data_IF_098098602505
#
_entry.id   IF_098098602505
#
_cell.length_a   1.000
_cell.length_b   1.000
_cell.length_c   1.000
_cell.angle_alpha   90.00
_cell.angle_beta   90.00
_cell.angle_gamma   90.00
#
_symmetry.space_group_name_H-M   'P 1'
#
loop_
_entity.id
_entity.type
_entity.pdbx_description
1 polymer ?
#
# COMPACT_ATOMS: atom_id res chain seq x y z
N UNK A 1 10.22 -28.61 -15.16
CA UNK A 1 11.04 -28.01 -15.12
C UNK A 1 11.56 -28.37 -14.17
N UNK A 2 13.53 -28.13 -14.43
CA UNK A 2 14.27 -28.56 -13.76
C UNK A 2 14.27 -26.91 -12.43
N UNK A 3 13.76 -27.23 -11.35
CA UNK A 3 13.91 -26.77 -9.80
C UNK A 3 15.62 -26.64 -10.03
N UNK A 4 16.13 -25.09 -10.33
CA UNK A 4 17.20 -25.28 -9.37
C UNK A 4 17.47 -24.73 -7.79
N UNK A 5 18.35 -25.26 -7.24
CA UNK A 5 18.47 -24.52 -5.99
C UNK A 5 19.74 -24.86 -5.81
N UNK A 6 20.29 -23.88 -5.12
CA UNK A 6 21.54 -23.64 -4.32
C UNK A 6 21.21 -22.83 -2.95
N UNK A 7 22.92 -23.30 -2.11
CA UNK A 7 22.58 -22.36 -0.98
C UNK A 7 23.04 -21.59 -0.23
N UNK A 8 22.47 -20.50 0.01
CA UNK A 8 23.00 -19.22 0.70
C UNK A 8 24.01 -18.82 1.66
N UNK A 9 25.14 -19.00 1.24
CA UNK A 9 25.94 -19.00 2.13
C UNK A 9 26.28 -17.25 3.08
N UNK A 10 26.49 -16.26 2.39
CA UNK A 10 26.37 -15.09 2.72
C UNK A 10 25.51 -14.72 3.41
N UNK A 11 25.70 -13.22 3.95
CA UNK A 11 24.54 -12.74 4.84
C UNK A 11 23.84 -11.77 4.42
N UNK A 12 23.97 -11.65 3.37
CA UNK A 12 23.01 -10.75 1.94
C UNK A 12 22.68 -11.21 0.99
N UNK A 13 21.58 -11.48 0.10
CA UNK A 13 21.32 -11.66 -1.60
C UNK A 13 20.68 -10.76 -1.66
N UNK A 14 20.85 -10.18 -2.84
CA UNK A 14 19.85 -9.56 -3.67
C UNK A 14 19.33 -9.93 -5.05
N UNK A 15 17.62 -10.28 -5.06
CA UNK A 15 17.04 -11.05 -6.27
C UNK A 15 17.10 -9.45 -7.57
N UNK A 16 17.74 -9.06 -8.03
CA UNK A 16 17.52 -8.14 -9.19
C UNK A 16 16.74 -8.65 -10.60
N UNK A 17 15.77 -7.53 -11.50
CA UNK A 17 15.46 -7.97 -12.65
C UNK A 17 16.21 -6.64 -13.84
N UNK A 18 16.36 -7.18 -14.80
CA UNK A 18 16.91 -6.14 -16.43
C UNK A 18 15.86 -6.88 -17.32
N UNK A 19 15.37 -5.61 -18.27
CA UNK A 19 14.99 -5.99 -19.39
C UNK A 19 15.49 -4.64 -20.68
N UNK A 20 15.22 -5.64 -21.93
CA UNK A 20 15.55 -4.31 -22.46
C UNK A 20 14.33 -3.80 -23.07
N UNK A 21 14.22 -2.41 -23.12
CA UNK A 21 13.02 -1.42 -24.10
C UNK A 21 12.84 -2.40 -25.17
N UNK A 22 11.25 -2.95 -25.16
CA UNK A 22 10.64 -2.97 -26.68
C UNK A 22 10.48 -2.03 -27.46
N UNK A 23 9.22 -2.67 -28.26
CA UNK A 23 8.43 -1.57 -29.03
C UNK A 23 7.92 -0.95 -28.39
N UNK A 24 6.93 -1.63 -27.28
CA UNK A 24 6.26 -0.54 -26.30
C UNK A 24 7.01 -0.98 -24.86
N UNK A 25 7.02 0.28 -24.29
CA UNK A 25 7.28 0.37 -22.69
C UNK A 25 6.97 -0.32 -22.00
N UNK A 26 7.53 -1.89 -21.16
CA UNK A 26 6.87 -2.44 -20.36
C UNK A 26 7.46 -1.59 -18.83
N UNK A 27 6.29 -1.64 -18.06
CA UNK A 27 6.83 -1.67 -16.65
C UNK A 27 7.10 -2.59 -16.08
N UNK A 28 7.98 -2.89 -15.73
CA UNK A 28 8.22 -4.48 -14.84
C UNK A 28 8.67 -4.07 -13.27
N UNK A 29 7.71 -4.52 -12.56
CA UNK A 29 7.89 -4.42 -10.95
C UNK A 29 7.88 -5.75 -9.91
N UNK A 30 9.17 -5.59 -9.52
CA UNK A 30 9.20 -6.45 -8.51
C UNK A 30 9.07 -6.43 -7.25
N UNK A 31 8.82 -7.94 -6.73
CA UNK A 31 7.74 -7.84 -5.71
C UNK A 31 8.42 -9.11 -4.70
N UNK A 32 8.44 -8.69 -3.49
CA UNK A 32 8.39 -9.97 -2.35
C UNK A 32 7.69 -10.37 -1.24
N UNK A 33 6.97 -11.03 -1.15
CA UNK A 33 6.13 -12.01 -0.35
C UNK A 33 6.70 -12.35 1.19
N UNK A 34 6.56 -12.26 2.25
CA UNK A 34 7.62 -12.74 3.28
C UNK A 34 6.37 -13.70 4.15
N UNK A 35 6.86 -14.94 4.50
CA UNK A 35 6.05 -16.40 4.86
C UNK A 35 6.96 -16.39 6.30
N UNK A 36 5.82 -16.68 6.97
CA UNK A 36 6.04 -16.91 8.78
C UNK A 36 6.24 -19.06 8.59
N UNK A 37 6.57 -19.46 9.69
CA UNK A 37 6.90 -20.93 9.47
C UNK A 37 5.39 -21.67 9.68
N UNK A 38 4.40 -20.70 10.01
CA UNK A 38 2.91 -21.10 9.93
C UNK A 38 2.25 -21.22 8.36
N UNK A 39 2.90 -20.53 7.31
CA UNK A 39 2.57 -20.25 6.49
C UNK A 39 2.04 -19.61 5.77
N UNK A 40 1.89 -18.29 6.64
CA UNK A 40 0.88 -17.30 6.66
C UNK A 40 1.93 -15.80 5.97
N UNK A 41 1.23 -15.29 5.25
CA UNK A 41 2.21 -13.83 4.55
C UNK A 41 1.86 -12.84 5.70
N UNK A 42 3.47 -12.47 6.01
CA UNK A 42 3.46 -11.60 7.51
C UNK A 42 3.51 -10.14 7.11
N UNK A 43 4.26 -9.88 5.71
CA UNK A 43 4.60 -8.57 5.15
C UNK A 43 5.37 -8.58 3.94
N UNK A 44 4.76 -7.80 2.81
CA UNK A 44 5.65 -8.13 1.79
C UNK A 44 6.35 -6.95 1.05
N UNK A 45 7.00 -6.69 0.27
CA UNK A 45 7.93 -5.04 -0.49
C UNK A 45 7.57 -5.12 -1.40
N UNK A 46 7.46 -4.24 -2.35
CA UNK A 46 6.90 -3.46 -3.53
C UNK A 46 7.11 -2.33 -3.89
N UNK A 47 7.23 -1.52 -4.87
CA UNK A 47 7.26 -0.41 -5.24
C UNK A 47 6.67 1.05 -4.22
N UNK A 48 5.25 0.33 -3.94
CA UNK A 48 4.91 0.80 -2.54
C UNK A 48 4.93 1.04 -1.24
N UNK A 49 5.50 -0.33 -0.58
CA UNK A 49 6.58 -0.75 0.54
C UNK A 49 7.31 -1.13 0.59
N UNK A 50 8.40 0.00 0.26
CA UNK A 50 9.75 -0.12 0.24
C UNK A 50 10.93 -0.76 1.24
N UNK A 51 10.39 -1.35 2.19
CA UNK A 51 11.26 -2.35 3.33
C UNK A 51 9.84 -2.71 4.07
N UNK A 52 10.76 -4.42 4.76
CA UNK A 52 9.69 -5.33 5.36
C UNK A 52 10.58 -5.40 6.54
N UNK A 53 10.84 -5.76 7.64
CA UNK A 53 11.26 -6.13 8.40
C UNK A 53 12.39 -5.74 9.08
N UNK A 54 12.67 -4.68 8.81
CA UNK A 54 13.98 -4.04 8.99
C UNK A 54 15.36 -4.88 8.43
N UNK A 55 14.76 -5.85 7.05
CA UNK A 55 15.54 -6.65 6.73
C UNK A 55 15.62 -6.73 5.20
N UNK A 56 14.73 -6.34 4.96
CA UNK A 56 14.35 -6.46 3.16
C UNK A 56 14.23 -5.08 2.65
N UNK A 57 14.75 -4.43 1.72
CA UNK A 57 14.86 -3.49 1.09
C UNK A 57 14.90 -3.41 -0.55
N UNK A 58 13.82 -2.69 -1.29
CA UNK A 58 13.42 -2.45 -2.66
C UNK A 58 14.22 -1.05 -3.06
N UNK A 59 14.95 -1.19 -4.16
CA UNK A 59 15.67 -0.21 -5.12
C UNK A 59 14.65 1.12 -5.32
N UNK A 60 14.00 0.27 -5.63
CA UNK A 60 12.80 1.77 -6.15
C UNK A 60 11.97 0.99 -7.69
N UNK A 61 11.02 2.07 -7.72
CA UNK A 61 10.70 1.99 -9.19
C UNK A 61 11.25 2.28 -10.26
N UNK A 62 11.28 1.07 -11.49
CA UNK A 62 11.68 1.79 -12.98
C UNK A 62 10.77 1.49 -13.92
N UNK A 63 10.67 2.46 -14.72
CA UNK A 63 9.03 2.42 -15.63
C UNK A 63 9.93 2.46 -16.78
N UNK A 64 10.65 2.01 -17.43
CA UNK A 64 11.05 2.33 -18.76
C UNK A 64 11.89 1.35 -19.27
N UNK A 65 12.86 0.73 -18.79
CA UNK A 65 13.89 -0.31 -19.27
C UNK A 65 14.74 0.24 -19.81
N UNK A 66 15.06 2.15 -19.56
CA UNK A 66 16.15 2.53 -20.88
C UNK A 66 17.67 2.88 -20.02
N UNK A 67 17.17 2.42 -18.85
CA UNK A 67 18.73 2.26 -18.18
C UNK A 67 19.49 0.72 -18.35
N UNK A 68 20.97 1.32 -18.50
CA UNK A 68 21.87 -0.02 -18.63
C UNK A 68 21.97 -0.38 -17.20
N UNK A 69 22.58 -1.62 -17.29
CA UNK A 69 22.17 -2.84 -15.86
C UNK A 69 20.89 -3.29 -14.74
N UNK A 70 20.86 -3.20 -13.74
CA UNK A 70 19.68 -3.64 -13.00
C UNK A 70 18.86 -2.72 -12.49
N UNK A 71 17.46 -3.00 -12.95
CA UNK A 71 16.62 -1.76 -13.06
C UNK A 71 15.80 -2.33 -12.18
N UNK A 72 15.49 -3.02 -11.20
CA UNK A 72 14.97 -3.78 -10.31
C UNK A 72 16.12 -4.19 -8.98
N UNK A 73 15.89 -3.93 -7.88
CA UNK A 73 16.63 -4.90 -7.05
C UNK A 73 15.75 -5.00 -5.50
N UNK A 74 15.71 -6.27 -5.40
CA UNK A 74 15.11 -6.39 -3.73
C UNK A 74 16.21 -6.82 -3.05
N UNK A 75 16.56 -6.44 -1.97
CA UNK A 75 17.58 -7.09 -0.94
C UNK A 75 17.43 -7.69 0.07
N UNK A 76 17.78 -8.41 0.45
CA UNK A 76 17.36 -9.42 1.74
C UNK A 76 18.69 -9.87 2.43
N UNK A 77 18.22 -9.02 3.65
CA UNK A 77 19.57 -9.31 5.17
C UNK A 77 19.23 -10.56 5.56
N UNK A 78 19.72 -12.10 5.63
CA UNK A 78 19.61 -13.12 6.36
C UNK A 78 19.62 -12.72 7.60
N UNK A 79 20.44 -12.32 8.30
CA UNK A 79 20.51 -12.22 9.42
C UNK A 79 19.67 -11.40 10.42
N UNK A 80 18.89 -10.59 9.44
CA UNK A 80 18.06 -9.80 10.50
C UNK A 80 16.88 -10.59 10.08
N UNK A 81 16.42 -11.57 9.53
CA UNK A 81 15.35 -12.07 9.50
C UNK A 81 14.65 -12.28 10.70
N UNK A 82 13.78 -12.19 11.06
CA UNK A 82 13.48 -12.79 12.13
C UNK A 82 13.01 -14.88 12.31
N UNK A 83 13.76 -15.06 13.16
CA UNK A 83 13.79 -16.94 13.24
C UNK A 83 12.47 -17.81 12.59
N UNK A 84 11.16 -17.10 12.86
CA UNK A 84 9.80 -17.73 12.70
C UNK A 84 9.83 -17.30 10.97
N UNK A 85 10.47 -16.48 10.01
CA UNK A 85 10.20 -16.45 8.55
C UNK A 85 10.87 -17.52 8.13
N UNK A 86 10.17 -18.29 7.27
CA UNK A 86 10.62 -19.46 6.30
C UNK A 86 10.45 -19.09 5.27
N UNK A 87 9.82 -18.47 4.43
CA UNK A 87 9.76 -17.64 3.07
C UNK A 87 10.12 -16.83 2.66
N UNK A 88 10.97 -16.59 1.56
CA UNK A 88 11.01 -15.00 1.19
C UNK A 88 10.26 -14.98 -1.04
N UNK A 89 8.89 -15.37 -0.57
CA UNK A 89 8.60 -15.22 -2.27
C UNK A 89 8.89 -14.17 -3.26
N UNK A 90 9.36 -14.23 -4.31
CA UNK A 90 9.63 -13.31 -5.32
C UNK A 90 8.44 -13.46 -6.63
N UNK A 91 8.21 -12.29 -7.17
CA UNK A 91 7.11 -11.87 -7.79
C UNK A 91 7.03 -10.54 -9.17
N UNK A 92 7.06 -10.97 -10.14
CA UNK A 92 7.40 -10.01 -11.23
C UNK A 92 6.20 -9.31 -11.40
N UNK A 93 5.67 -8.80 -11.80
CA UNK A 93 4.49 -7.90 -12.62
C UNK A 93 4.57 -6.83 -13.56
N UNK A 94 4.29 -6.82 -14.69
CA UNK A 94 4.07 -6.10 -15.36
C UNK A 94 2.83 -4.77 -15.60
N UNK A 95 3.29 -3.87 -14.53
CA UNK A 95 2.52 -2.99 -13.98
C UNK A 95 1.42 -2.32 -15.29
N UNK A 96 2.42 -1.62 -16.15
CA UNK A 96 1.66 -0.98 -17.46
C UNK A 96 2.20 -1.05 -18.45
N UNK A 97 1.65 -1.30 -19.94
CA UNK A 97 2.33 -0.86 -21.44
C UNK A 97 1.83 -2.47 -21.72
N UNK A 98 2.30 -3.57 -21.34
CA UNK A 98 1.65 -5.12 -22.11
C UNK A 98 1.58 -5.99 -20.93
N UNK A 99 2.13 -7.16 -21.24
CA UNK A 99 2.36 -8.68 -20.48
C UNK A 99 3.80 -8.51 -20.55
N UNK A 100 4.02 -9.59 -19.65
CA UNK A 100 5.58 -10.22 -18.81
C UNK A 100 6.60 -10.41 -20.53
N UNK A 101 5.95 -11.14 -21.51
CA UNK A 101 6.43 -11.51 -23.22
C UNK A 101 7.23 -10.23 -23.38
N UNK A 102 6.32 -8.67 -23.34
CA UNK A 102 6.89 -7.75 -23.49
C UNK A 102 7.88 -6.88 -23.40
N UNK A 103 8.46 -7.72 -22.22
CA UNK A 103 10.27 -7.34 -21.55
C UNK A 103 11.10 -8.00 -22.77
N UNK A 104 11.72 -7.37 -23.57
CA UNK A 104 12.70 -7.75 -24.33
C UNK A 104 14.09 -8.26 -23.62
N UNK A 105 14.83 -9.71 -23.40
CA UNK A 105 15.43 -10.01 -23.15
C UNK A 105 15.58 -10.03 -21.72
N UNK A 106 14.31 -10.18 -20.72
CA UNK A 106 14.10 -10.16 -19.34
C UNK A 106 15.18 -11.35 -18.89
N UNK A 107 15.77 -10.79 -17.64
CA UNK A 107 16.83 -11.86 -16.78
C UNK A 107 16.27 -11.22 -15.04
N UNK A 108 16.70 -12.20 -14.38
CA UNK A 108 16.74 -12.25 -13.09
C UNK A 108 18.06 -12.51 -12.81
N UNK A 109 18.56 -11.54 -11.89
CA UNK A 109 19.96 -11.52 -11.44
C UNK A 109 20.12 -11.93 -10.11
N UNK A 110 21.16 -13.18 -9.53
CA UNK A 110 20.79 -13.13 -8.11
C UNK A 110 22.42 -12.30 -7.87
N UNK A 111 22.73 -11.51 -6.80
CA UNK A 111 23.93 -11.40 -6.42
C UNK A 111 23.73 -11.40 -4.81
N UNK A 112 24.82 -11.53 -4.61
CA UNK A 112 25.58 -11.52 -2.60
C UNK A 112 26.51 -10.61 -2.72
N UNK A 113 25.96 -9.75 -1.57
CA UNK A 113 26.51 -8.68 -0.87
C UNK A 113 25.83 -7.21 -1.23
N UNK A 114 26.76 -7.35 -2.82
CA UNK A 114 26.51 -5.86 -3.26
C UNK A 114 26.07 -6.29 -4.56
N UNK A 115 25.69 -4.94 -5.62
CA UNK A 115 25.33 -4.67 -6.78
C UNK A 115 26.11 -5.94 -7.78
N UNK A 116 27.69 -5.44 -7.89
CA UNK A 116 28.77 -6.45 -8.64
C UNK A 116 29.10 -7.67 -8.67
N UNK A 117 28.43 -8.08 -7.82
CA UNK A 117 28.44 -9.44 -7.31
C UNK A 117 27.72 -10.57 -7.77
N UNK A 118 27.15 -9.95 -9.33
CA UNK A 118 26.11 -11.33 -9.28
C UNK A 118 26.92 -13.10 -9.33
N UNK A 119 25.54 -13.84 -8.37
CA UNK A 119 26.45 -15.25 -8.25
C UNK A 119 25.66 -16.06 -9.25
N UNK A 120 24.44 -15.59 -9.79
CA UNK A 120 23.62 -16.28 -10.72
C UNK A 120 22.53 -15.69 -11.83
N UNK A 121 22.37 -15.90 -13.01
CA UNK A 121 21.38 -14.94 -14.00
C UNK A 121 20.46 -16.34 -14.65
N UNK A 122 19.09 -16.01 -14.65
CA UNK A 122 18.27 -16.75 -15.29
C UNK A 122 17.98 -15.91 -16.49
N UNK A 123 17.08 -16.30 -17.48
CA UNK A 123 15.96 -15.69 -18.74
C UNK A 123 14.77 -15.67 -17.53
N UNK A 124 14.48 -14.57 -17.97
CA UNK A 124 12.76 -14.97 -17.74
C UNK A 124 11.79 -16.04 -18.45
N UNK A 125 11.17 -15.70 -18.12
CA UNK A 125 9.76 -16.49 -18.95
C UNK A 125 9.33 -15.47 -20.17
N UNK A 126 8.85 -15.88 -21.49
CA UNK A 126 8.22 -15.19 -22.32
C UNK A 126 6.54 -15.22 -21.83
N UNK A 127 6.04 -15.07 -20.39
CA UNK A 127 4.36 -15.45 -19.89
C UNK A 127 3.81 -14.53 -20.84
N UNK A 128 2.55 -15.07 -21.21
CA UNK A 128 1.60 -14.42 -21.71
C UNK A 128 0.63 -14.12 -21.04
N UNK A 129 1.04 -13.64 -19.61
CA UNK A 129 0.42 -13.19 -18.03
C UNK A 129 0.82 -12.12 -17.75
N UNK A 130 0.55 -11.40 -16.98
CA UNK A 130 1.05 -10.39 -16.52
C UNK A 130 1.92 -10.42 -15.09
N UNK A 131 1.50 -11.35 -14.05
CA UNK A 131 2.33 -11.50 -13.16
C UNK A 131 3.07 -12.90 -13.22
N UNK A 132 3.89 -13.36 -12.59
CA UNK A 132 4.79 -14.41 -12.78
C UNK A 132 5.13 -14.47 -10.96
N UNK A 133 5.26 -15.92 -10.42
CA UNK A 133 6.27 -16.36 -8.95
C UNK A 133 7.56 -16.77 -9.87
N UNK A 134 8.59 -16.15 -9.62
CA UNK A 134 9.81 -16.21 -10.49
C UNK A 134 10.85 -16.93 -9.36
N UNK A 135 10.87 -16.77 -8.18
CA UNK A 135 12.30 -17.35 -6.92
C UNK A 135 11.65 -17.31 -5.84
N UNK A 136 12.33 -18.16 -5.27
CA UNK A 136 11.68 -18.46 -3.83
C UNK A 136 12.89 -18.51 -2.66
N UNK A 137 13.07 -17.74 -1.56
CA UNK A 137 14.18 -17.87 -0.74
C UNK A 137 13.79 -18.96 0.01
N UNK A 138 14.26 -19.94 0.73
CA UNK A 138 13.65 -21.06 2.01
C UNK A 138 14.49 -20.77 3.20
N UNK A 139 13.86 -20.80 4.40
CA UNK A 139 14.84 -21.39 5.41
C UNK A 139 14.91 -22.72 5.44
N UNK A 140 15.62 -23.46 5.94
CA UNK A 140 15.27 -24.97 6.81
C UNK A 140 15.08 -25.30 8.09
N UNK A 141 15.06 -25.81 8.46
CA UNK A 141 14.63 -26.31 10.12
C UNK A 141 15.96 -26.11 10.38
N UNK A 142 17.28 -26.48 10.32
CA UNK A 142 18.54 -25.63 10.87
C UNK A 142 19.04 -24.77 10.59
N UNK A 143 18.24 -23.64 10.05
CA UNK A 143 17.91 -22.18 9.84
C UNK A 143 19.17 -22.16 8.84
N UNK A 144 19.77 -22.63 7.72
CA UNK A 144 20.45 -22.63 6.89
C UNK A 144 19.45 -22.00 5.81
N UNK A 145 19.72 -20.85 4.52
CA UNK A 145 19.16 -20.75 3.86
C UNK A 145 19.40 -21.16 1.97
N UNK A 146 18.14 -21.27 1.34
CA UNK A 146 18.15 -21.71 -0.31
C UNK A 146 17.95 -20.76 -0.72
N UNK A 147 18.10 -20.70 -1.91
CA UNK A 147 17.87 -20.05 -3.15
C UNK A 147 16.64 -21.44 -4.31
N UNK A 148 15.50 -20.97 -4.78
CA UNK A 148 15.41 -21.51 -5.62
C UNK A 148 14.07 -20.71 -6.57
N UNK A 149 14.82 -21.26 -7.97
CA UNK A 149 14.20 -20.95 -8.93
C UNK A 149 12.70 -21.62 -9.31
N UNK A 150 11.49 -20.91 -9.47
CA UNK A 150 10.22 -21.55 -9.57
C UNK A 150 9.23 -21.34 -10.77
N UNK A 151 9.68 -20.08 -11.50
CA UNK A 151 8.94 -19.42 -12.91
C UNK A 151 7.33 -20.25 -12.67
N UNK A 152 6.48 -19.65 -11.81
CA UNK A 152 5.35 -20.01 -12.13
C UNK A 152 4.36 -19.03 -12.24
N UNK A 153 3.79 -19.09 -13.70
CA UNK A 153 2.95 -17.67 -14.32
C UNK A 153 1.86 -18.13 -13.62
N UNK A 154 1.37 -16.72 -13.12
CA UNK A 154 -0.51 -16.67 -12.82
C UNK A 154 -1.02 -16.20 -13.64
N UNK A 155 -2.42 -17.05 -13.71
CA UNK A 155 -3.14 -16.72 -15.19
C UNK A 155 -3.66 -15.46 -15.26
N UNK A 156 -3.75 -15.10 -14.51
CA UNK A 156 -4.72 -13.88 -13.83
C UNK A 156 -4.33 -12.68 -13.35
N UNK A 157 -4.45 -11.27 -13.01
CA UNK A 157 -3.90 -10.50 -11.87
C UNK A 157 -2.30 -9.72 -12.46
N UNK A 158 -2.54 -8.61 -11.84
CA UNK A 158 -1.31 -7.32 -11.89
C UNK A 158 -0.76 -6.93 -10.79
N UNK A 159 -1.09 -7.63 -9.71
CA UNK A 159 0.37 -7.80 -8.41
C UNK A 159 0.04 -8.80 -7.33
N UNK A 160 1.09 -8.67 -6.69
CA UNK A 160 1.44 -9.92 -5.86
C UNK A 160 0.17 -10.52 -4.97
N UNK A 161 -0.52 -9.50 -4.59
CA UNK A 161 -1.67 -9.60 -3.88
C UNK A 161 -3.29 -10.03 -4.89
N UNK A 162 -3.22 -10.42 -5.94
CA UNK A 162 -4.03 -10.96 -6.56
C UNK A 162 -3.70 -12.37 -7.19
N UNK A 163 -2.62 -13.23 -7.17
CA UNK A 163 -2.32 -14.62 -7.20
C UNK A 163 -2.05 -14.97 -6.09
N UNK A 164 -2.28 -14.38 -4.76
CA UNK A 164 -2.00 -14.77 -3.07
C UNK A 164 -3.29 -17.06 -3.76
N UNK A 165 -3.81 -16.87 -4.41
CA UNK A 165 -4.54 -18.24 -4.47
C UNK A 165 -4.71 -18.19 -6.75
N UNK A 166 -4.43 -19.48 -6.60
CA UNK A 166 -3.69 -20.45 -6.32
C UNK A 166 -2.07 -20.39 -6.15
N UNK A 167 -1.95 -19.75 -6.78
CA UNK A 167 -0.26 -19.21 -7.16
C UNK A 167 0.36 -19.62 -5.79
N UNK A 168 0.51 -18.34 -5.52
CA UNK A 168 1.36 -18.51 -3.81
C UNK A 168 1.34 -19.22 -3.08
N UNK A 169 -0.47 -19.38 -3.04
CA UNK A 169 -1.13 -20.43 -1.72
C UNK A 169 -0.20 -21.71 -2.14
N UNK A 170 -0.29 -22.21 -3.53
CA UNK A 170 0.12 -23.79 -3.61
C UNK A 170 2.16 -23.49 -3.54
N UNK A 171 2.76 -22.69 -3.91
CA UNK A 171 3.83 -22.41 -3.54
C UNK A 171 4.04 -22.41 -2.31
N UNK A 172 3.30 -22.00 -1.57
CA UNK A 172 3.71 -21.73 0.12
C UNK A 172 3.50 -23.40 0.56
N UNK A 173 2.38 -23.78 0.51
CA UNK A 173 2.11 -25.04 0.57
C UNK A 173 2.76 -26.42 0.28
N UNK A 174 3.45 -26.02 -0.86
CA UNK A 174 4.63 -26.73 -0.99
C UNK A 174 5.85 -27.15 -0.25
N UNK A 175 6.22 -26.17 0.33
CA UNK A 175 7.28 -25.78 1.18
C UNK A 175 6.63 -25.85 2.54
N UNK A 176 5.53 -25.81 2.94
CA UNK A 176 4.77 -25.51 4.43
C UNK A 176 3.45 -26.40 4.29
N UNK A 177 3.43 -27.84 4.41
CA UNK A 177 1.85 -28.67 4.07
C UNK A 177 1.09 -28.35 5.40
N UNK A 178 1.14 -27.10 6.21
CA UNK A 178 0.51 -26.97 7.19
C UNK A 178 0.13 -25.55 7.23
N UNK A 179 0.71 -24.93 5.81
CA UNK A 179 0.27 -23.46 5.60
C UNK A 179 -1.31 -23.17 5.53
N UNK A 180 -1.95 -22.61 5.86
CA UNK A 180 -3.42 -21.84 5.75
C UNK A 180 -4.35 -22.49 4.15
N UNK A 181 -5.38 -23.00 4.27
CA UNK A 181 -6.13 -23.41 2.78
C UNK A 181 -6.49 -21.86 1.86
N UNK A 182 -6.49 -20.91 2.42
CA UNK A 182 -6.17 -19.49 1.70
C UNK A 182 -5.65 -18.34 2.75
N UNK A 183 -4.56 -18.05 1.61
CA UNK A 183 -3.35 -16.81 1.75
C UNK A 183 -4.74 -15.84 2.25
N UNK A 184 -4.27 -14.95 2.78
CA UNK A 184 -4.75 -13.46 2.78
C UNK A 184 -3.56 -12.88 3.61
N UNK A 185 -3.60 -11.52 2.99
CA UNK A 185 -2.35 -10.21 3.28
C UNK A 185 -3.21 -9.22 4.28
N UNK A 186 -2.62 -8.75 5.45
CA UNK A 186 -3.13 -8.12 6.51
C UNK A 186 -2.32 -6.87 6.50
N UNK A 187 -2.35 -5.86 6.06
CA UNK A 187 -1.57 -4.90 6.24
C UNK A 187 -1.54 -4.00 7.61
N UNK A 188 -0.41 -3.96 8.81
CA UNK A 188 -0.81 -3.05 9.64
C UNK A 188 0.32 -1.90 9.22
N UNK A 189 -0.69 -0.67 9.01
CA UNK A 189 -0.05 0.47 8.69
C UNK A 189 0.10 1.40 9.42
N UNK A 190 1.72 2.25 8.78
CA UNK A 190 2.56 3.34 9.68
C UNK A 190 1.65 4.24 8.96
N UNK A 191 2.12 5.69 9.61
CA UNK A 191 1.34 7.14 9.00
C UNK A 191 1.78 7.43 7.71
N UNK A 192 1.74 7.09 6.68
CA UNK A 192 1.90 7.98 4.94
C UNK A 192 2.27 6.26 4.19
N UNK A 193 1.75 5.04 5.50
CA UNK A 193 1.97 4.35 4.20
C UNK A 193 0.62 3.94 2.97
N UNK A 194 1.32 3.33 2.28
CA UNK A 194 0.53 2.92 0.84
C UNK A 194 0.09 1.22 0.99
N UNK A 195 -1.09 0.96 0.60
CA UNK A 195 -1.35 -0.36 0.30
C UNK A 195 -1.90 -0.59 -1.14
N UNK A 196 -1.61 -0.85 -2.00
CA UNK A 196 -2.57 -1.69 -3.25
C UNK A 196 -3.79 -2.70 -3.19
N UNK A 197 -4.73 -2.39 -3.29
CA UNK A 197 -6.11 -3.56 -3.15
C UNK A 197 -5.96 -3.95 -4.52
N UNK A 198 -6.87 -5.37 -3.92
CA UNK A 198 -6.96 -6.53 -4.94
C UNK A 198 -7.49 -5.81 -6.26
N UNK A 199 -7.65 -6.06 -6.99
CA UNK A 199 -8.51 -6.13 -8.25
C UNK A 199 -9.43 -5.40 -8.35
N UNK A 200 -10.20 -4.28 -8.56
CA UNK A 200 -11.89 -4.20 -8.53
C UNK A 200 -12.71 -4.96 -8.71
N UNK A 201 -12.10 -5.90 -9.86
CA UNK A 201 -13.26 -6.79 -10.37
C UNK A 201 -13.35 -8.23 -9.49
N UNK A 202 -12.42 -8.48 -8.37
CA UNK A 202 -12.33 -9.18 -7.21
C UNK A 202 -13.05 -9.30 -6.23
N UNK A 203 -12.61 -7.91 -5.74
CA UNK A 203 -13.55 -7.29 -4.74
C UNK A 203 -14.77 -7.01 -4.62
N UNK A 204 -15.54 -6.20 -5.58
CA UNK A 204 -16.67 -5.50 -5.57
C UNK A 204 -17.00 -4.35 -5.19
N UNK A 205 -17.14 -4.85 -3.15
CA UNK A 205 -17.12 -3.71 -2.40
C UNK A 205 -15.62 -3.85 -1.61
N UNK A 206 -15.67 -3.01 -0.81
CA UNK A 206 -14.37 -2.54 0.33
C UNK A 206 -15.83 -1.90 1.22
N UNK A 207 -14.91 -1.83 2.79
CA UNK A 207 -15.51 -1.43 3.72
C UNK A 207 -14.76 -0.90 4.57
N UNK A 208 -14.53 0.66 4.88
CA UNK A 208 -13.60 1.07 5.67
C UNK A 208 -14.74 1.03 6.88
N UNK A 209 -14.27 0.34 7.61
CA UNK A 209 -14.46 0.31 9.64
C UNK A 209 -13.35 1.44 10.27
N UNK A 210 -14.25 2.15 11.19
CA UNK A 210 -13.97 3.16 11.72
C UNK A 210 -14.41 2.98 13.01
N UNK A 211 -13.52 2.93 13.62
CA UNK A 211 -13.59 2.52 15.28
C UNK A 211 -12.78 3.83 16.44
N UNK A 212 -13.36 3.83 17.81
CA UNK A 212 -12.74 4.74 18.18
C UNK A 212 -13.36 4.71 19.78
N UNK A 213 -12.42 4.58 20.86
CA UNK A 213 -12.88 4.84 22.49
C UNK A 213 -12.61 5.97 23.26
N UNK A 214 -13.70 6.02 24.00
CA UNK A 214 -13.71 7.52 24.55
C UNK A 214 -13.53 7.46 26.41
N UNK A 215 -12.52 8.05 26.79
CA UNK A 215 -11.54 7.78 27.37
C UNK A 215 -12.32 8.27 29.18
N UNK A 216 -13.67 8.54 29.01
CA UNK A 216 -14.00 9.16 30.41
C UNK A 216 -15.45 9.11 30.23
N UNK A 217 -16.38 8.40 29.33
CA UNK A 217 -17.48 7.78 30.09
C UNK A 217 -18.36 8.54 29.45
N UNK A 218 -18.08 9.77 28.47
CA UNK A 218 -19.08 10.48 28.16
C UNK A 218 -19.97 10.19 26.61
N UNK A 219 -20.56 10.56 26.48
CA UNK A 219 -21.29 10.84 25.36
C UNK A 219 -20.13 11.89 24.42
N UNK A 220 -19.06 10.80 23.60
CA UNK A 220 -18.72 12.08 22.30
C UNK A 220 -19.58 11.67 21.38
N UNK A 221 -20.06 11.95 20.33
CA UNK A 221 -20.12 12.08 18.72
C UNK A 221 -19.05 12.66 18.11
N UNK A 222 -18.94 11.16 17.26
CA UNK A 222 -18.11 11.40 16.27
C UNK A 222 -18.71 10.91 14.89
N UNK A 223 -18.38 12.08 13.81
CA UNK A 223 -18.71 11.78 12.97
C UNK A 223 -18.03 11.24 11.38
N UNK A 224 -18.28 10.05 10.95
CA UNK A 224 -17.32 9.87 10.06
C UNK A 224 -17.82 10.43 8.89
N UNK A 225 -17.25 10.71 7.69
CA UNK A 225 -17.95 11.33 6.32
C UNK A 225 -16.72 10.86 5.25
N UNK A 226 -16.48 10.27 3.78
CA UNK A 226 -16.46 9.61 3.00
C UNK A 226 -16.45 10.93 1.90
N UNK A 227 -15.53 12.04 1.92
CA UNK A 227 -15.30 13.23 1.43
C UNK A 227 -14.61 13.05 -0.72
N UNK A 228 -15.28 12.80 -1.19
CA UNK A 228 -15.08 12.36 -2.94
C UNK A 228 -14.07 13.86 -3.44
N UNK A 229 -13.41 13.15 -4.04
CA UNK A 229 -12.21 14.76 -4.78
C UNK A 229 -12.37 14.09 -6.12
N UNK A 230 -11.92 14.97 -7.28
CA UNK A 230 -11.79 14.78 -8.67
C UNK A 230 -9.96 15.18 -8.82
N UNK A 231 -9.70 14.55 -9.24
CA UNK A 231 -8.21 14.72 -10.06
C UNK A 231 -7.36 15.94 -9.69
N UNK A 232 -8.25 16.98 -9.71
CA UNK A 232 -7.97 18.35 -10.07
C UNK A 232 -8.32 19.23 -8.68
N UNK A 233 -8.29 18.16 -8.11
CA UNK A 233 -8.79 19.05 -6.31
C UNK A 233 -9.68 19.70 -6.24
N UNK A 234 -10.48 19.78 -6.90
CA UNK A 234 -12.24 20.16 -6.89
C UNK A 234 -12.85 19.03 -5.89
N UNK A 235 -13.26 19.16 -4.66
CA UNK A 235 -14.41 18.68 -4.29
C UNK A 235 -16.03 18.40 -4.91
N UNK A 236 -16.10 17.06 -4.68
CA UNK A 236 -17.75 16.53 -5.34
C UNK A 236 -18.94 16.62 -4.35
N UNK A 237 -18.37 16.04 -3.77
CA UNK A 237 -19.33 15.78 -2.05
C UNK A 237 -18.83 15.09 -1.44
N UNK A 238 -19.83 14.97 -0.33
CA UNK A 238 -19.56 13.64 0.93
C UNK A 238 -20.62 12.70 1.38
N UNK A 239 -20.40 11.84 1.65
CA UNK A 239 -21.28 10.64 2.36
C UNK A 239 -21.15 10.92 3.87
N UNK A 240 -22.12 10.42 4.78
CA UNK A 240 -21.80 11.38 5.77
C UNK A 240 -23.39 11.22 6.70
N UNK A 241 -23.55 11.26 7.72
CA UNK A 241 -24.99 10.99 8.26
C UNK A 241 -26.13 11.73 8.12
N UNK A 242 -26.08 12.96 7.28
CA UNK A 242 -26.90 13.50 7.13
C UNK A 242 -27.01 13.64 5.38
N UNK A 243 -26.09 12.82 4.93
CA UNK A 243 -26.31 12.10 3.50
C UNK A 243 -25.61 10.21 3.18
N UNK A 244 -26.69 9.88 3.78
CA UNK A 244 -26.48 8.16 3.44
C UNK A 244 -25.26 7.37 2.01
N UNK A 245 -25.76 8.01 1.49
CA UNK A 245 -25.59 7.14 -0.19
C UNK A 245 -25.36 8.52 -1.14
N UNK A 246 -23.80 8.49 -1.45
CA UNK A 246 -23.97 9.31 -3.39
C UNK A 246 -22.68 8.26 -3.88
N UNK A 247 -22.21 8.28 -5.12
CA UNK A 247 -20.18 8.48 -5.90
C UNK A 247 -20.47 6.64 -5.47
N UNK A 248 -21.28 5.87 -5.17
CA UNK A 248 -21.01 4.42 -5.12
C UNK A 248 -20.38 3.63 -3.54
N UNK A 249 -20.58 5.16 -3.08
CA UNK A 249 -20.43 5.00 -1.42
C UNK A 249 -21.70 5.00 -0.71
N UNK A 250 -21.95 4.32 0.48
CA UNK A 250 -22.85 4.22 1.55
C UNK A 250 -22.66 4.37 3.03
N UNK A 251 -22.64 4.61 3.91
CA UNK A 251 -22.81 5.11 5.35
C UNK A 251 -23.71 4.03 5.70
N UNK A 252 -23.12 3.38 7.54
CA UNK A 252 -23.67 2.62 8.00
C UNK A 252 -24.94 3.18 8.65
N UNK A 253 -24.85 4.51 8.56
CA UNK A 253 -25.73 5.46 9.90
C UNK A 253 -24.61 5.92 11.38
N UNK A 254 -25.07 6.72 11.80
CA UNK A 254 -24.54 7.74 12.44
C UNK A 254 -24.27 6.82 14.00
N UNK A 255 -23.28 6.57 14.79
CA UNK A 255 -22.98 6.32 16.05
C UNK A 255 -22.68 7.47 16.64
N UNK A 256 -23.47 7.90 17.73
CA UNK A 256 -23.96 9.05 18.33
C UNK A 256 -23.23 8.88 19.63
N UNK A 257 -22.46 7.79 20.13
CA UNK A 257 -21.91 7.49 21.53
C UNK A 257 -21.16 6.35 21.24
N UNK A 258 -20.22 6.04 20.45
CA UNK A 258 -19.00 5.17 20.20
C UNK A 258 -18.95 3.81 21.14
N UNK A 259 -20.18 3.36 21.60
CA UNK A 259 -20.64 2.58 22.74
C UNK A 259 -20.96 1.09 21.27
N UNK A 260 -19.54 0.12 21.69
CA UNK A 260 -19.92 -1.00 20.94
C UNK A 260 -18.38 -1.98 20.65
N UNK A 261 -18.12 -3.20 20.16
CA UNK A 261 -17.58 -3.58 20.19
C UNK A 261 -16.85 -3.72 18.88
N UNK A 262 -16.07 -3.15 18.00
CA UNK A 262 -15.29 -3.28 17.10
C UNK A 262 -15.69 -1.50 16.10
N UNK A 263 -16.28 -1.87 15.01
CA UNK A 263 -16.25 -0.32 14.23
C UNK A 263 -17.57 0.25 14.59
N UNK A 264 -17.26 1.44 15.02
CA UNK A 264 -18.38 2.39 15.56
C UNK A 264 -19.23 2.72 13.91
N UNK A 265 -18.35 2.90 13.12
CA UNK A 265 -18.99 3.13 11.76
C UNK A 265 -17.99 3.09 10.50
N UNK A 266 -19.38 2.46 10.10
CA UNK A 266 -18.25 1.59 8.23
C UNK A 266 -18.80 2.62 7.32
N UNK A 267 -17.98 2.84 6.21
CA UNK A 267 -18.26 2.78 4.79
C UNK A 267 -18.26 2.26 4.05
N UNK A 268 -19.27 1.84 3.22
CA UNK A 268 -19.50 0.35 1.95
C UNK A 268 -18.67 1.11 0.79
N UNK A 269 -18.22 0.97 0.19
CA UNK A 269 -17.76 1.88 -1.29
C UNK A 269 -17.68 0.42 -2.48
N UNK A 270 -18.63 0.44 -3.16
CA UNK A 270 -18.84 -0.24 -4.60
C UNK A 270 -17.76 0.18 -5.50
N UNK A 271 -16.99 -0.20 -5.69
CA UNK A 271 -15.69 0.63 -6.60
C UNK A 271 -16.08 0.47 -7.99
N UNK A 272 -16.85 -0.70 -8.48
CA UNK A 272 -17.84 -0.61 -9.72
C UNK A 272 -18.40 0.94 -10.33
N UNK A 273 -19.41 1.24 -8.72
CA UNK A 273 -20.29 1.90 -9.14
C UNK A 273 -19.80 3.57 -8.78
N UNK A 274 -18.28 3.50 -8.31
CA UNK A 274 -17.95 4.85 -8.01
C UNK A 274 -17.50 5.98 -9.45
N UNK A 275 -18.25 6.71 -9.91
CA UNK A 275 -18.15 7.64 -10.79
C UNK A 275 -16.29 7.70 -11.34
N UNK A 276 -16.11 7.95 -12.85
CA UNK A 276 -14.36 7.87 -13.18
C UNK A 276 -13.94 9.03 -12.50
N UNK A 277 -15.03 10.44 -12.87
CA UNK A 277 -14.38 11.67 -11.60
C UNK A 277 -14.15 11.68 -11.11
N UNK A 278 -14.66 10.52 -9.67
CA UNK A 278 -13.58 10.08 -8.14
C UNK A 278 -12.64 9.72 -8.19
N UNK A 279 -11.67 10.26 -7.75
CA UNK A 279 -10.50 10.23 -8.08
C UNK A 279 -9.52 9.83 -6.81
N UNK A 280 -10.04 10.11 -5.59
CA UNK A 280 -9.70 10.64 -4.26
C UNK A 280 -10.89 10.16 -3.51
N UNK A 281 -11.13 9.92 -1.73
CA UNK A 281 -11.62 9.30 -1.71
C UNK A 281 -11.32 9.56 0.27
N UNK A 282 -11.85 10.44 0.90
CA UNK A 282 -10.87 11.26 2.08
C UNK A 282 -11.78 10.25 3.22
N UNK A 283 -11.30 9.51 4.39
CA UNK A 283 -12.06 9.36 5.31
C UNK A 283 -12.10 10.56 6.22
N UNK A 284 -13.14 10.96 6.93
CA UNK A 284 -12.45 12.56 7.72
C UNK A 284 -13.41 12.19 9.15
N UNK A 285 -13.15 11.67 10.21
CA UNK A 285 -13.75 11.93 11.66
C UNK A 285 -13.40 13.26 12.10
N UNK A 286 -14.92 13.72 12.34
CA UNK A 286 -15.02 15.03 12.82
C UNK A 286 -15.90 14.77 14.26
N UNK A 287 -15.36 15.46 15.25
CA UNK A 287 -15.70 15.32 16.79
C UNK A 287 -17.08 16.62 16.76
N UNK A 288 -18.33 16.34 16.36
CA UNK A 288 -19.70 17.37 16.57
C UNK A 288 -19.93 17.88 17.73
N UNK A 289 -19.63 17.04 19.08
CA UNK A 289 -19.64 17.76 20.15
C UNK A 289 -18.80 18.99 20.70
N UNK A 290 -19.53 19.71 21.51
CA UNK A 290 -18.77 21.22 21.87
C UNK A 290 -18.09 21.11 23.03
N UNK A 291 -17.17 21.87 22.97
CA UNK A 291 -16.09 21.77 23.72
C UNK A 291 -14.92 20.52 24.12
N UNK A 292 -15.36 19.45 23.61
CA UNK A 292 -14.39 18.34 23.16
C UNK A 292 -13.44 18.58 22.25
N UNK A 293 -12.15 17.77 22.18
CA UNK A 293 -11.33 17.51 21.02
C UNK A 293 -10.58 15.85 21.14
N UNK A 294 -9.59 15.64 20.51
CA UNK A 294 -9.15 14.33 19.91
C UNK A 294 -8.28 13.47 20.89
N UNK A 295 -8.05 15.00 22.17
CA UNK A 295 -7.31 14.19 23.24
C UNK A 295 -8.43 13.48 24.13
N UNK A 296 -9.95 13.43 24.00
CA UNK A 296 -10.25 13.03 25.01
C UNK A 296 -10.67 11.12 24.20
N UNK A 297 -9.94 11.56 23.14
CA UNK A 297 -10.62 10.07 22.11
C UNK A 297 -9.07 8.98 22.03
N UNK A 298 -9.40 7.57 21.81
CA UNK A 298 -8.50 6.72 22.32
C UNK A 298 -8.56 5.81 21.36
N UNK A 299 -7.85 5.10 21.20
CA UNK A 299 -7.64 3.37 19.68
C UNK A 299 -8.41 4.06 18.89
N UNK A 300 -8.38 5.56 18.35
CA UNK A 300 -9.15 5.33 16.75
C UNK A 300 -7.99 4.80 15.76
N UNK A 301 -8.75 4.08 15.19
CA UNK A 301 -8.43 3.60 13.95
C UNK A 301 -9.49 3.20 12.58
N UNK A 302 -8.87 3.10 11.64
CA UNK A 302 -9.00 3.05 10.14
C UNK A 302 -8.93 1.69 9.81
N UNK A 303 -9.73 0.79 9.12
CA UNK A 303 -9.55 -0.67 8.30
C UNK A 303 -9.83 -0.52 7.54
N UNK A 304 -9.65 -1.43 5.92
CA UNK A 304 -9.88 -1.76 5.07
C UNK A 304 -10.23 -3.43 5.25
N UNK A 305 -11.52 -3.90 4.63
CA UNK A 305 -11.88 -5.52 4.46
C UNK A 305 -12.76 -5.15 3.30
N UNK A 306 -12.56 -6.61 3.09
CA UNK A 306 -13.62 -7.45 1.97
C UNK A 306 -14.78 -7.80 2.30
N UNK A 307 -15.88 -8.24 1.35
CA UNK A 307 -17.31 -8.49 1.83
C UNK A 307 -17.03 -9.95 2.69
N UNK A 308 -16.29 -10.71 2.54
CA UNK A 308 -15.97 -11.79 3.54
C UNK A 308 -15.55 -11.46 5.11
N UNK A 309 -15.43 -10.31 5.70
CA UNK A 309 -14.66 -9.31 6.61
C UNK A 309 -13.29 -10.11 6.74
N UNK A 310 -12.39 -9.93 5.68
CA UNK A 310 -10.99 -10.02 5.87
C UNK A 310 -10.43 -8.85 5.56
N UNK A 311 -9.50 -8.39 6.90
CA UNK A 311 -9.01 -7.10 6.87
C UNK A 311 -8.02 -7.04 5.68
N UNK A 312 -7.61 -6.31 5.20
CA UNK A 312 -7.00 -6.25 3.53
C UNK A 312 -5.41 -5.21 4.37
N UNK A 313 -5.96 -3.99 5.58
CA UNK A 313 -5.23 -3.42 5.88
C UNK A 313 -6.01 -2.64 7.39
N UNK A 314 -5.03 -2.13 7.99
CA UNK A 314 -5.51 -1.33 9.09
C UNK A 314 -4.46 -0.37 9.75
N UNK A 315 -4.92 0.63 9.90
CA UNK A 315 -4.55 1.90 10.84
C UNK A 315 -4.72 2.60 11.95
N UNK A 316 -3.75 2.34 12.78
CA UNK A 316 -4.18 3.23 14.64
C UNK A 316 -3.53 4.27 14.41
N UNK A 317 -4.50 5.02 15.29
CA UNK A 317 -3.59 6.53 15.27
C UNK A 317 -3.20 6.53 16.46
N UNK A 318 -1.50 6.62 16.64
CA UNK A 318 -1.23 6.41 18.07
C UNK A 318 -0.93 7.82 18.96
N UNK A 319 -1.01 9.31 18.05
CA UNK A 319 -0.98 10.08 18.72
C UNK A 319 -2.06 11.42 18.80
N UNK A 320 -3.04 11.71 19.70
CA UNK A 320 -4.62 12.99 19.36
C UNK A 320 -4.05 13.98 19.91
N UNK A 321 -3.73 15.28 19.70
CA UNK A 321 -3.95 16.67 20.26
C UNK A 321 -4.10 17.50 19.18
N UNK A 322 -4.85 18.54 20.46
CA UNK A 322 -5.31 19.73 20.26
C UNK A 322 -6.29 20.19 18.97
N UNK A 323 -7.08 19.05 17.90
CA UNK A 323 -7.34 19.69 17.24
C UNK A 323 -8.78 18.57 17.33
N UNK A 324 -10.47 19.01 16.24
CA UNK A 324 -11.67 18.85 16.41
C UNK A 324 -11.94 17.57 15.25
N UNK A 325 -10.87 17.34 14.32
CA UNK A 325 -11.23 16.78 12.67
C UNK A 325 -9.88 16.11 12.91
N UNK A 326 -10.39 14.84 11.90
CA UNK A 326 -8.90 13.97 11.94
C UNK A 326 -8.89 13.46 10.66
N UNK A 327 -8.42 13.55 9.05
CA UNK A 327 -8.38 12.77 8.20
C UNK A 327 -7.38 11.57 8.00
N UNK A 328 -8.12 10.54 8.51
CA UNK A 328 -7.22 9.03 9.01
C UNK A 328 -6.86 8.26 7.51
N UNK A 329 -7.40 8.04 6.53
CA UNK A 329 -6.88 7.88 5.45
C UNK A 329 -7.27 8.24 4.57
N UNK A 330 -7.09 7.63 3.26
CA UNK A 330 -7.36 7.87 1.72
C UNK A 330 -7.80 6.71 0.92
N UNK A 331 -8.69 6.53 0.34
CA UNK A 331 -8.70 5.52 -0.87
C UNK A 331 -8.54 6.21 -2.45
N UNK A 332 -7.80 5.65 -3.26
CA UNK A 332 -7.31 6.56 -4.42
C UNK A 332 -7.56 6.12 -5.55
N UNK A 333 -7.52 6.16 -6.81
CA UNK A 333 -6.90 5.57 -8.19
C UNK A 333 -5.29 5.76 -8.09
N UNK A 334 -5.26 4.40 -8.53
CA UNK A 334 -3.29 4.15 -8.73
C UNK A 334 -3.71 4.13 -10.35
N UNK A 335 -2.69 4.37 -10.95
CA UNK A 335 -2.43 4.21 -12.75
C UNK A 335 -3.14 2.44 -13.16
N UNK A 336 -3.58 2.55 -14.08
CA UNK A 336 -4.19 1.41 -14.52
C UNK A 336 -5.16 1.21 -13.70
N UNK A 337 -6.51 2.18 -13.08
CA UNK A 337 -7.16 2.29 -12.10
C UNK A 337 -7.59 1.33 -11.16
N UNK A 338 -6.68 0.59 -10.53
CA UNK A 338 -6.33 -0.17 -9.14
C UNK A 338 -6.82 0.81 -8.32
N UNK A 339 -7.52 0.84 -6.99
CA UNK A 339 -7.58 1.38 -6.14
C UNK A 339 -6.54 1.12 -4.69
N UNK A 340 -5.95 2.22 -4.55
CA UNK A 340 -5.11 1.92 -3.36
C UNK A 340 -5.52 2.42 -1.89
N UNK A 341 -5.12 2.51 -0.57
CA UNK A 341 -5.81 2.86 0.46
C UNK A 341 -3.96 3.45 1.16
N UNK A 342 -4.27 4.74 1.19
CA UNK A 342 -3.43 5.24 2.36
C UNK A 342 -3.79 5.61 3.51
N UNK A 343 -2.50 5.29 4.60
CA UNK A 343 -2.76 6.10 5.60
C UNK A 343 -2.14 7.65 5.79
N UNK A 344 -3.00 8.11 6.80
CA UNK A 344 -2.98 9.79 6.12
C UNK A 344 -2.37 9.96 7.62
N UNK A 345 -3.79 9.93 8.95
CA UNK A 345 -3.27 10.40 10.30
C UNK A 345 -2.88 11.63 10.22
N UNK A 346 -3.60 12.69 10.07
CA UNK A 346 -3.24 14.13 9.73
C UNK A 346 -4.62 15.24 10.32
N UNK A 347 -4.30 15.99 11.68
CA UNK A 347 -5.72 16.65 12.12
C UNK A 347 -5.77 17.67 11.40
N UNK A 348 -6.81 17.96 11.24
CA UNK A 348 -7.90 18.78 10.60
C UNK A 348 -8.94 19.82 11.10
N UNK A 349 -9.26 20.88 10.39
CA UNK A 349 -10.02 22.08 11.50
C UNK A 349 -11.57 21.41 11.16
N UNK A 350 -11.98 21.91 12.24
CA UNK A 350 -13.77 22.56 12.09
C UNK A 350 -14.38 20.74 12.49
N UNK A 351 -15.78 21.07 12.70
CA UNK A 351 -16.79 19.70 13.62
C UNK A 351 -17.34 19.01 12.31
N UNK A 352 -17.31 19.33 10.93
CA UNK A 352 -17.76 19.05 9.45
C UNK A 352 -16.50 18.52 8.32
N UNK A 353 -17.38 17.73 7.65
CA UNK A 353 -15.87 17.45 6.36
C UNK A 353 -15.93 18.66 5.45
N UNK A 354 -16.65 19.95 5.68
CA UNK A 354 -16.35 21.21 4.87
C UNK A 354 -15.52 21.80 5.44
N UNK A 355 -15.64 21.78 6.70
CA UNK A 355 -14.22 22.69 7.37
C UNK A 355 -12.85 21.70 6.86
N UNK A 356 -12.92 20.91 6.73
CA UNK A 356 -11.53 19.94 6.42
C UNK A 356 -11.14 20.00 4.79
N UNK A 357 -11.84 20.78 4.24
CA UNK A 357 -11.65 21.22 2.77
C UNK A 357 -10.44 21.66 2.30
N UNK A 358 -10.17 22.57 3.09
CA UNK A 358 -8.92 23.23 2.94
C UNK A 358 -7.42 22.33 3.56
N UNK A 359 -7.69 21.59 4.67
CA UNK A 359 -6.70 20.59 4.87
C UNK A 359 -6.58 19.52 3.92
N UNK A 360 -7.93 19.15 3.03
CA UNK A 360 -7.70 17.99 2.32
C UNK A 360 -7.51 18.45 0.59
N UNK A 361 -7.38 19.86 0.37
CA UNK A 361 -6.97 20.03 -0.97
C UNK A 361 -5.11 19.70 -1.29
N UNK A 362 -4.32 20.23 -0.29
CA UNK A 362 -3.24 19.92 -0.76
C UNK A 362 -2.79 18.42 -1.09
N UNK A 363 -3.36 17.75 0.05
CA UNK A 363 -3.55 15.97 -0.08
C UNK A 363 -3.90 15.45 -1.25
N UNK A 364 -4.83 16.18 -2.30
CA UNK A 364 -5.05 15.46 -3.27
C UNK A 364 -4.21 15.77 -4.16
N UNK A 365 -3.51 16.92 -4.57
CA UNK A 365 -2.27 17.29 -5.41
C UNK A 365 -1.08 16.83 -4.85
N UNK A 366 -0.92 15.75 -3.61
CA UNK A 366 0.37 15.37 -3.24
C UNK A 366 0.27 13.59 -3.84
N UNK A 367 1.61 13.18 -4.57
CA UNK A 367 1.26 11.79 -4.53
C UNK A 367 1.19 10.79 -3.60
N UNK A 368 0.44 9.71 -3.42
CA UNK A 368 0.49 9.24 -2.18
C UNK A 368 2.29 8.69 -1.72
N UNK A 369 2.86 8.34 -2.55
CA UNK A 369 4.62 8.01 -2.72
C UNK A 369 5.08 9.08 -1.85
N UNK A 370 4.91 10.70 -2.05
CA UNK A 370 5.56 11.94 -1.36
C UNK A 370 5.25 11.76 -0.27
N UNK A 371 3.47 11.65 0.13
CA UNK A 371 3.38 11.58 1.56
C UNK A 371 4.44 10.24 2.11
N UNK A 372 4.36 9.67 1.69
CA UNK A 372 4.95 8.18 2.41
C UNK A 372 6.38 8.53 2.55
N UNK A 373 7.09 9.09 2.06
CA UNK A 373 8.61 9.55 1.95
C UNK A 373 8.67 11.23 3.58
N UNK A 374 7.47 11.84 3.19
CA UNK A 374 7.64 12.81 4.03
C UNK A 374 7.60 12.30 5.52
N UNK A 375 6.43 11.12 5.76
CA UNK A 375 5.97 10.36 6.89
C UNK A 375 7.18 9.63 7.45
N UNK A 376 8.20 9.03 6.46
CA UNK A 376 9.27 8.41 7.10
C UNK A 376 10.40 9.49 7.37
N UNK A 377 10.28 10.72 6.85
CA UNK A 377 11.17 11.33 7.75
C UNK A 377 10.52 12.11 8.51
N UNK A 378 11.31 11.85 10.42
CA UNK A 378 11.20 13.19 11.02
C UNK A 378 12.23 14.23 11.34
N UNK A 379 11.64 15.14 10.28
CA UNK A 379 12.24 16.31 10.15
C UNK A 379 11.21 17.18 10.75
N UNK A 380 11.33 18.28 11.81
CA UNK A 380 10.64 19.21 12.39
C UNK A 380 10.86 20.34 11.19
N UNK A 381 9.94 20.15 10.01
CA UNK A 381 9.54 21.68 9.08
C UNK A 381 9.10 22.81 10.51
N UNK A 382 10.01 23.56 11.17
CA UNK A 382 9.90 24.84 11.26
C UNK A 382 10.15 25.83 10.18
N UNK A 383 8.33 26.31 10.33
CA UNK A 383 8.81 27.91 9.80
C UNK A 383 9.02 28.12 7.87
N UNK A 384 8.38 27.64 7.12
CA UNK A 384 8.30 28.48 5.68
C UNK A 384 7.55 29.68 6.11
N UNK A 385 7.70 30.89 6.08
CA UNK A 385 7.50 31.99 5.77
C UNK A 385 8.07 32.33 4.53
N UNK A 386 7.17 32.84 3.51
CA UNK A 386 7.90 32.65 2.20
C UNK A 386 8.95 34.20 2.04
N UNK A 387 9.60 34.18 1.54
CA UNK A 387 10.66 35.75 1.33
C UNK A 387 9.81 36.38 0.16
N UNK A 388 9.55 37.59 0.32
CA UNK A 388 9.32 39.00 -0.72
C UNK A 388 10.07 39.43 -0.84
N UNK A 389 10.72 38.78 -2.23
CA UNK A 389 11.50 40.05 -2.82
C UNK A 389 10.77 40.93 -3.32
N UNK A 390 11.14 42.18 -2.68
CA UNK A 390 10.99 43.47 -3.50
C UNK A 390 11.87 43.82 -4.15
N UNK A 391 11.29 44.05 -5.35
CA UNK A 391 12.23 44.60 -6.43
C UNK A 391 11.53 44.81 -7.97
N UNK A 392 10.52 46.04 -8.25
CA UNK A 392 10.84 46.89 -9.40
C UNK A 392 9.61 47.90 -9.75
N UNK A 393 9.63 48.95 -9.12
CA UNK A 393 9.09 49.99 -9.96
C UNK A 393 9.60 50.65 -10.39
N UNK A 394 8.99 50.09 -12.19
CA UNK A 394 8.97 50.91 -13.55
C UNK A 394 8.02 51.98 -13.47
N UNK A 395 8.36 53.32 -13.89
CA UNK A 395 7.60 54.43 -13.87
C UNK A 395 6.57 54.44 -15.69
N UNK A 396 5.67 54.76 -15.88
CA UNK A 396 4.84 55.29 -17.09
C UNK A 396 4.53 56.72 -16.32
N UNK A 397 5.15 57.73 -17.41
CA UNK A 397 5.34 59.38 -17.22
C UNK A 397 4.22 59.28 -18.48
N UNK A 398 3.11 60.13 -19.03
CA UNK A 398 2.44 60.81 -19.38
C UNK A 398 1.07 59.84 -20.19
#
# INVERSE_FOLDING_TARGET
MSQQEFQLSASKYGLAVSWDRGSTAVDIDLQAVVVNDKGTIIDAVYYNNMKAMKAITHSGDERTGDKTGLDEVIWVTLTKLPEHVRLVLFVIAAHSGGHLRSAKNGRLHVLEQVKDSEVASFAMEESEFDVDAVAMMVRSDGGTWSMRIVQEPAQEGQHFIDILEPTLGNLIRSQIPGAPARQKVAFAMEKGTVVDLPETGALGQVFAGLGWDIANGKDIDLDVSAVCFTGAARCLGAVFFGNLQEYGLKHSGDNLTGEGDGDDEVITANLEAIPEEVQQIFFVINIYSNGVSFEEVSNAYCRIFDRTGSELARYVLREGKGKRGLTIARLFREPGGRWGFQAIGQFCRGKTWKDAIEDLVPLVGTSARELQLRGASTVNLGSFAPEMTAGAAAAFTL
#
